data_IF_744940631501
#
_entry.id   IF_744940631501
#
_cell.length_a   1.000
_cell.length_b   1.000
_cell.length_c   1.000
_cell.angle_alpha   90.00
_cell.angle_beta   90.00
_cell.angle_gamma   90.00
#
_symmetry.space_group_name_H-M   'P 1'
#
loop_
_entity.id
_entity.type
_entity.pdbx_description
1 polymer ?
#
# COMPACT_ATOMS: atom_id res chain seq x y z
N UNK A 1 -36.82 12.48 17.33
CA UNK A 1 -35.56 11.82 16.91
C UNK A 1 -35.54 10.05 17.25
N UNK A 2 -36.54 9.77 17.56
CA UNK A 2 -36.46 8.35 18.75
C UNK A 2 -37.30 7.64 17.64
N UNK A 3 -37.75 8.08 16.81
CA UNK A 3 -38.79 7.21 16.05
C UNK A 3 -38.54 6.51 14.72
N UNK A 4 -37.23 7.14 14.34
CA UNK A 4 -36.21 6.84 13.09
C UNK A 4 -35.13 5.89 13.00
N UNK A 5 -34.91 5.79 14.40
CA UNK A 5 -34.31 4.71 15.09
C UNK A 5 -34.78 3.63 14.81
N UNK A 6 -36.07 3.52 15.37
CA UNK A 6 -36.76 2.66 15.64
C UNK A 6 -37.10 1.32 14.48
N UNK A 7 -37.25 2.30 13.14
CA UNK A 7 -37.73 1.88 11.80
C UNK A 7 -36.62 0.98 11.14
N UNK A 8 -35.30 1.65 11.23
CA UNK A 8 -34.03 0.83 10.61
C UNK A 8 -33.66 -0.28 11.25
N UNK A 9 -34.05 -0.21 12.66
CA UNK A 9 -33.56 -1.74 13.37
C UNK A 9 -34.90 -2.50 13.10
N UNK A 10 -36.04 -2.15 13.03
CA UNK A 10 -36.93 -3.24 12.32
C UNK A 10 -36.85 -3.21 11.12
N UNK A 11 -36.25 -2.83 10.15
CA UNK A 11 -36.02 -3.22 8.75
C UNK A 11 -34.84 -4.35 8.37
N UNK A 12 -33.84 -4.07 9.72
CA UNK A 12 -32.40 -4.43 9.82
C UNK A 12 -32.97 -6.17 10.34
N UNK A 13 -34.02 -6.56 11.18
CA UNK A 13 -34.08 -7.80 11.74
C UNK A 13 -34.84 -8.19 10.64
N UNK A 14 -35.94 -7.47 9.83
CA UNK A 14 -36.40 -7.99 8.92
C UNK A 14 -35.73 -8.68 7.68
N UNK A 15 -34.70 -8.42 7.31
CA UNK A 15 -33.52 -9.00 6.76
C UNK A 15 -33.06 -9.71 7.09
N UNK A 16 -33.01 -10.01 8.14
CA UNK A 16 -31.78 -11.14 9.08
C UNK A 16 -32.92 -12.55 9.36
N UNK A 17 -34.77 -12.30 8.78
CA UNK A 17 -35.60 -13.24 8.84
C UNK A 17 -35.75 -14.35 7.50
N UNK A 18 -35.07 -13.45 6.68
CA UNK A 18 -35.21 -14.03 4.91
C UNK A 18 -34.02 -14.93 5.02
N UNK A 19 -32.91 -15.18 5.71
CA UNK A 19 -31.67 -16.04 5.98
C UNK A 19 -32.09 -17.30 6.23
N UNK A 20 -33.00 -18.38 5.61
CA UNK A 20 -33.28 -19.47 5.92
C UNK A 20 -31.66 -20.41 5.49
N UNK A 21 -31.32 -20.73 7.09
CA UNK A 21 -30.16 -21.84 7.17
C UNK A 21 -31.11 -22.98 7.33
N UNK A 22 -29.94 -24.13 6.36
CA UNK A 22 -30.87 -24.94 6.71
C UNK A 22 -30.52 -25.54 8.20
N UNK A 23 -31.88 -26.48 8.68
CA UNK A 23 -31.90 -26.96 10.00
C UNK A 23 -31.31 -27.65 10.47
N UNK A 24 -30.05 -28.55 9.82
CA UNK A 24 -29.40 -29.57 10.07
C UNK A 24 -28.06 -28.90 10.71
N UNK A 25 -27.57 -27.88 10.75
CA UNK A 25 -26.82 -27.07 11.42
C UNK A 25 -26.65 -26.24 12.54
N UNK A 26 -28.08 -26.42 13.35
CA UNK A 26 -28.58 -25.97 14.06
C UNK A 26 -27.59 -27.19 15.83
N UNK A 27 -27.47 -27.85 15.32
CA UNK A 27 -26.98 -29.44 16.51
C UNK A 27 -26.02 -29.48 16.55
N UNK A 28 -24.56 -28.83 16.08
CA UNK A 28 -23.27 -28.76 16.60
C UNK A 28 -23.01 -27.18 17.20
N UNK A 29 -21.87 -27.82 18.32
CA UNK A 29 -21.27 -27.22 19.23
C UNK A 29 -20.66 -25.99 18.58
N UNK A 30 -20.50 -24.83 19.04
CA UNK A 30 -19.91 -23.72 18.78
C UNK A 30 -18.16 -24.34 18.72
N UNK A 31 -17.65 -25.17 19.46
CA UNK A 31 -16.39 -25.60 19.37
C UNK A 31 -15.98 -26.87 17.98
N UNK A 32 -17.18 -27.37 17.36
CA UNK A 32 -17.36 -28.24 16.25
C UNK A 32 -16.44 -27.78 14.76
N UNK A 33 -17.33 -26.49 14.99
CA UNK A 33 -17.28 -24.92 13.53
C UNK A 33 -15.54 -24.50 13.64
N UNK A 34 -15.48 -24.49 14.76
CA UNK A 34 -13.92 -24.01 14.79
C UNK A 34 -12.84 -25.18 14.24
N UNK A 35 -13.23 -26.30 14.83
CA UNK A 35 -12.20 -27.53 14.16
C UNK A 35 -11.94 -28.16 12.86
N UNK A 36 -13.39 -27.78 12.55
CA UNK A 36 -13.20 -27.90 10.90
C UNK A 36 -12.38 -27.05 10.08
N UNK A 37 -12.61 -25.94 10.47
CA UNK A 37 -11.77 -25.05 9.44
C UNK A 37 -9.91 -25.15 9.76
N UNK A 38 -9.75 -25.70 11.05
CA UNK A 38 -8.54 -25.29 11.74
C UNK A 38 -7.31 -26.86 11.70
N UNK A 39 -8.18 -27.94 11.20
CA UNK A 39 -7.87 -29.22 11.81
C UNK A 39 -6.94 -29.79 10.18
N UNK A 40 -7.29 -28.95 9.38
CA UNK A 40 -6.64 -29.58 7.98
C UNK A 40 -5.42 -28.87 7.77
N UNK A 41 -4.41 -29.06 8.52
CA UNK A 41 -2.73 -29.08 8.36
C UNK A 41 -2.72 -29.74 7.09
N UNK A 42 -2.62 -28.46 6.24
CA UNK A 42 -2.33 -29.45 4.57
C UNK A 42 -0.87 -30.54 4.79
N UNK A 43 -1.58 -31.74 4.47
CA UNK A 43 -0.37 -32.28 3.71
C UNK A 43 0.73 -31.89 2.67
N UNK A 44 1.64 -31.81 3.40
CA UNK A 44 2.45 -31.31 2.21
C UNK A 44 2.89 -32.28 1.41
N UNK A 45 2.21 -32.45 0.27
CA UNK A 45 2.92 -32.94 -0.77
C UNK A 45 4.13 -32.85 -1.20
N UNK A 46 4.70 -34.03 -1.34
CA UNK A 46 6.53 -34.24 -1.55
C UNK A 46 6.24 -33.64 -2.81
N UNK A 47 6.36 -32.36 -3.15
CA UNK A 47 7.04 -32.20 -4.63
C UNK A 47 8.14 -32.36 -5.00
N UNK A 48 8.25 -33.31 -5.83
CA UNK A 48 9.69 -34.05 -6.83
C UNK A 48 10.21 -31.99 -7.15
N UNK A 49 11.40 -32.08 -7.04
CA UNK A 49 11.54 -30.43 -7.34
C UNK A 49 11.63 -30.61 -9.14
N UNK A 50 11.32 -29.61 -9.83
CA UNK A 50 11.49 -29.88 -10.93
C UNK A 50 12.87 -28.71 -11.35
N UNK A 51 13.62 -30.05 -12.00
CA UNK A 51 15.32 -29.97 -11.81
C UNK A 51 15.67 -28.27 -12.18
N UNK A 52 16.18 -27.03 -11.76
CA UNK A 52 17.12 -26.22 -12.26
C UNK A 52 16.03 -24.86 -11.77
N UNK A 53 15.20 -24.73 -12.07
CA UNK A 53 14.40 -23.35 -11.94
C UNK A 53 13.91 -22.58 -10.77
N UNK A 54 14.22 -22.90 -9.71
CA UNK A 54 13.90 -22.34 -8.75
C UNK A 54 14.95 -22.25 -7.68
N UNK A 55 15.84 -22.89 -7.98
CA UNK A 55 17.19 -22.93 -7.46
C UNK A 55 18.34 -21.44 -8.24
N UNK A 56 17.95 -21.89 -9.35
CA UNK A 56 18.81 -20.52 -10.24
C UNK A 56 18.07 -19.14 -9.80
N UNK A 57 16.67 -18.79 -9.29
CA UNK A 57 16.49 -17.72 -8.66
C UNK A 57 16.63 -17.15 -7.63
N UNK A 58 16.79 -18.22 -6.59
CA UNK A 58 16.63 -18.49 -5.14
C UNK A 58 18.32 -17.99 -4.41
N UNK A 59 19.06 -18.35 -4.94
CA UNK A 59 20.57 -17.75 -4.82
C UNK A 59 21.21 -16.55 -5.32
N UNK A 60 21.04 -15.79 -6.24
CA UNK A 60 21.32 -14.32 -7.09
C UNK A 60 20.52 -13.13 -6.59
N UNK A 61 18.98 -13.65 -5.95
CA UNK A 61 18.19 -12.62 -5.75
C UNK A 61 18.21 -12.15 -3.39
N UNK A 62 18.92 -13.45 -3.46
CA UNK A 62 19.34 -13.24 -1.74
C UNK A 62 20.49 -13.05 -1.19
N UNK A 63 21.57 -12.84 -2.03
CA UNK A 63 22.94 -12.68 -1.58
C UNK A 63 23.45 -11.13 -1.64
N UNK A 64 22.26 -10.36 -2.38
CA UNK A 64 21.96 -9.10 -2.31
C UNK A 64 21.35 -8.71 -2.22
N UNK A 65 20.11 -9.13 -1.44
CA UNK A 65 19.58 -8.22 -0.21
C UNK A 65 20.11 -7.16 0.67
N UNK A 66 19.54 -5.64 0.72
CA UNK A 66 20.39 -5.18 1.81
C UNK A 66 19.96 -5.56 3.42
N UNK A 67 18.65 -6.19 3.54
CA UNK A 67 18.47 -6.74 4.58
C UNK A 67 19.03 -8.13 4.80
N UNK A 68 20.06 -8.52 4.31
CA UNK A 68 21.01 -9.30 4.66
C UNK A 68 22.27 -9.12 5.10
N UNK A 69 22.39 -7.65 5.15
CA UNK A 69 23.63 -7.09 6.16
C UNK A 69 23.31 -5.97 7.06
N UNK A 70 23.40 -5.97 8.11
CA UNK A 70 23.68 -5.21 9.33
C UNK A 70 23.89 -3.44 8.89
N UNK A 71 22.56 -2.32 8.45
CA UNK A 71 22.92 -1.25 9.11
C UNK A 71 24.14 -0.95 9.76
N UNK A 72 25.46 -0.99 9.47
CA UNK A 72 26.44 -0.37 10.65
C UNK A 72 25.63 1.06 10.90
N UNK A 73 26.26 1.65 12.45
CA UNK A 73 25.44 3.16 12.86
C UNK A 73 26.51 4.41 12.01
N UNK A 74 27.33 4.51 11.18
CA UNK A 74 27.91 4.99 10.24
C UNK A 74 27.07 4.90 8.86
N UNK A 75 26.90 3.73 8.52
CA UNK A 75 26.00 4.04 7.12
C UNK A 75 24.47 4.61 7.72
N UNK A 76 24.05 4.31 8.44
CA UNK A 76 22.66 5.03 8.90
C UNK A 76 22.87 6.20 8.81
N UNK A 77 23.94 7.14 9.55
CA UNK A 77 23.99 8.30 9.26
C UNK A 77 24.20 8.81 7.43
N UNK A 78 24.77 8.30 6.65
CA UNK A 78 24.86 8.53 5.68
C UNK A 78 23.86 8.39 4.93
N UNK A 79 22.99 7.26 4.97
CA UNK A 79 21.43 7.00 4.57
C UNK A 79 20.30 8.14 5.43
N UNK A 80 20.72 8.36 6.36
CA UNK A 80 20.11 9.83 6.73
C UNK A 80 20.26 11.41 5.71
N UNK A 81 21.59 11.47 5.71
CA UNK A 81 21.65 12.02 4.76
C UNK A 81 21.90 12.31 3.62
N UNK A 82 21.38 11.24 2.69
CA UNK A 82 21.25 10.77 1.50
C UNK A 82 19.35 11.30 1.46
N UNK A 83 18.92 10.36 2.61
CA UNK A 83 17.28 10.66 2.35
C UNK A 83 17.08 12.12 3.23
N UNK A 84 17.82 12.98 2.51
CA UNK A 84 17.56 14.61 3.11
C UNK A 84 15.76 14.90 3.20
N UNK A 85 16.04 15.49 4.32
CA UNK A 85 14.66 16.38 4.66
C UNK A 85 13.70 16.59 3.74
N UNK A 86 13.41 16.14 2.85
CA UNK A 86 12.68 17.37 1.59
C UNK A 86 12.53 18.68 1.73
N UNK A 87 11.86 18.84 3.19
CA UNK A 87 10.87 19.87 3.57
C UNK A 87 11.33 21.25 3.93
N UNK A 88 12.79 21.03 4.26
CA UNK A 88 13.29 22.68 4.98
C UNK A 88 14.26 23.55 3.65
N UNK A 89 13.54 24.64 3.78
CA UNK A 89 14.20 25.81 3.26
C UNK A 89 14.32 26.72 4.25
N UNK A 90 16.14 26.89 4.61
CA UNK A 90 16.79 28.08 5.47
C UNK A 90 16.60 29.56 4.79
N UNK A 91 15.49 30.64 4.70
CA UNK A 91 15.57 31.88 4.81
C UNK A 91 16.14 32.61 5.77
N UNK A 92 17.57 33.60 5.21
CA UNK A 92 18.14 34.08 5.83
C UNK A 92 17.38 35.26 5.89
N UNK A 93 16.76 36.00 6.72
CA UNK A 93 15.86 37.26 7.19
C UNK A 93 17.56 38.33 7.54
N UNK A 94 17.73 39.27 7.01
CA UNK A 94 18.36 40.55 7.34
C UNK A 94 17.69 41.20 8.44
N UNK A 95 18.50 41.24 9.52
CA UNK A 95 18.06 42.18 10.22
C UNK A 95 16.89 43.17 10.31
N UNK A 96 15.67 42.76 10.00
CA UNK A 96 14.46 43.83 10.41
C UNK A 96 14.98 45.07 11.37
N UNK A 97 14.94 46.59 10.95
CA UNK A 97 15.85 47.20 11.42
C UNK A 97 15.38 47.52 12.89
N UNK A 98 16.47 47.48 13.66
CA UNK A 98 16.50 47.28 15.22
C UNK A 98 15.61 48.44 15.94
N UNK A 99 14.71 48.01 16.71
CA UNK A 99 14.00 48.64 17.64
C UNK A 99 15.76 48.72 19.37
N UNK A 100 16.36 49.62 19.17
CA UNK A 100 16.94 49.70 20.31
C UNK A 100 16.43 50.21 21.40
N UNK A 101 16.03 49.03 22.40
CA UNK A 101 15.95 49.00 23.78
C UNK A 101 17.07 50.03 24.41
N UNK A 102 16.81 51.48 24.62
CA UNK A 102 17.17 52.04 25.74
C UNK A 102 16.59 51.88 26.98
N UNK A 103 17.84 51.48 27.75
CA UNK A 103 18.14 51.10 29.33
C UNK A 103 18.26 52.34 29.66
N UNK A 104 16.84 52.62 30.86
CA UNK A 104 16.43 53.54 31.68
C UNK A 104 17.88 54.50 32.58
N UNK A 105 19.02 53.95 32.46
CA UNK A 105 20.56 54.39 33.06
C UNK A 105 21.45 55.29 32.86
N UNK A 106 21.10 55.55 30.50
CA UNK A 106 22.08 55.99 30.48
C UNK A 106 23.91 55.79 30.21
N UNK A 107 23.86 54.75 30.47
CA UNK A 107 25.54 54.36 30.61
C UNK A 107 25.71 54.01 29.25
N UNK A 108 26.60 54.34 27.98
CA UNK A 108 26.97 53.43 26.76
C UNK A 108 27.72 52.34 27.27
N UNK A 109 26.86 51.42 26.31
CA UNK A 109 27.76 49.98 26.06
C UNK A 109 28.96 49.70 25.75
N UNK A 110 30.28 49.70 26.38
CA UNK A 110 31.36 49.34 25.45
C UNK A 110 31.45 48.78 24.41
N UNK A 111 32.23 48.53 22.86
CA UNK A 111 32.47 47.93 21.75
C UNK A 111 32.52 46.81 22.38
N UNK A 112 32.22 45.48 22.88
CA UNK A 112 32.54 44.29 22.98
C UNK A 112 32.24 43.27 22.24
N UNK A 113 32.97 42.80 20.88
CA UNK A 113 32.18 42.74 19.53
C UNK A 113 31.34 41.24 20.43
N UNK A 114 30.22 41.13 20.84
CA UNK A 114 29.24 40.63 21.15
C UNK A 114 28.68 39.71 19.44
N UNK A 115 29.22 38.88 18.96
CA UNK A 115 28.89 38.67 17.54
C UNK A 115 27.33 38.11 17.81
N UNK A 116 26.44 39.11 16.90
CA UNK A 116 25.14 39.40 16.29
C UNK A 116 24.53 37.57 16.15
N UNK A 117 24.16 37.04 17.06
CA UNK A 117 23.44 35.84 16.68
C UNK A 117 22.45 35.93 15.36
N UNK A 118 22.54 35.70 14.17
CA UNK A 118 21.82 35.59 12.99
C UNK A 118 20.67 34.46 13.33
N UNK A 119 19.29 35.15 13.59
CA UNK A 119 18.43 34.25 13.34
C UNK A 119 17.98 33.97 12.65
N UNK A 120 17.98 32.65 12.31
CA UNK A 120 17.53 31.53 10.90
C UNK A 120 16.00 31.09 11.45
N UNK A 121 14.93 31.62 10.05
CA UNK A 121 13.66 31.08 10.29
C UNK A 121 13.67 30.15 9.32
N UNK A 122 12.97 28.77 10.07
CA UNK A 122 13.12 27.45 9.11
C UNK A 122 11.62 27.82 8.01
N UNK A 123 11.29 28.12 6.82
CA UNK A 123 9.89 27.62 6.45
C UNK A 123 9.99 26.17 5.83
N UNK A 124 8.74 25.65 6.30
CA UNK A 124 8.53 24.71 5.32
C UNK A 124 7.82 24.41 4.05
N UNK A 125 9.43 23.58 3.35
CA UNK A 125 8.40 23.61 2.03
C UNK A 125 7.10 23.07 1.65
N UNK A 126 6.42 23.20 0.74
CA UNK A 126 4.87 23.11 0.43
C UNK A 126 4.80 20.94 0.67
N UNK A 127 3.42 21.02 1.39
CA UNK A 127 3.65 19.57 2.03
C UNK A 127 4.04 18.89 3.09
N UNK A 128 4.66 20.13 3.64
CA UNK A 128 6.14 19.13 4.68
C UNK A 128 5.60 20.55 6.53
N UNK A 129 5.31 19.98 7.20
CA UNK A 129 4.83 20.69 8.73
C UNK A 129 5.58 20.42 9.87
N UNK A 130 5.41 20.50 11.13
CA UNK A 130 5.89 20.56 12.18
C UNK A 130 7.27 21.39 12.55
N UNK A 131 7.69 21.53 13.75
CA UNK A 131 9.01 22.33 14.13
C UNK A 131 10.17 21.66 13.50
N UNK A 132 10.38 21.09 12.69
CA UNK A 132 11.56 20.18 11.79
C UNK A 132 11.68 20.03 10.36
N UNK A 133 10.04 20.54 10.17
CA UNK A 133 9.60 20.68 8.44
C UNK A 133 9.45 18.91 8.34
N UNK A 134 9.48 17.86 8.84
CA UNK A 134 9.44 16.37 8.68
C UNK A 134 8.16 15.81 8.64
N UNK A 135 7.09 16.67 8.79
CA UNK A 135 5.78 15.95 9.11
C UNK A 135 5.30 16.04 7.83
N UNK A 136 4.76 15.42 6.62
CA UNK A 136 3.95 15.45 5.27
C UNK A 136 2.68 15.56 5.83
N UNK A 137 1.96 16.24 4.40
CA UNK A 137 0.84 16.31 4.39
C UNK A 137 -0.59 15.54 5.09
N UNK A 138 0.16 14.43 4.47
CA UNK A 138 -0.73 12.70 4.59
C UNK A 138 -0.86 12.67 6.29
N UNK A 139 0.34 12.78 6.50
CA UNK A 139 0.67 12.72 8.54
C UNK A 139 -0.34 13.69 9.25
N UNK A 140 0.19 14.82 8.62
CA UNK A 140 -0.31 16.48 9.29
C UNK A 140 -2.23 16.24 9.58
N UNK A 141 -3.18 15.96 8.26
CA UNK A 141 -4.25 15.87 7.87
C UNK A 141 -4.10 14.30 8.19
N UNK A 142 -4.20 13.76 8.77
CA UNK A 142 -4.73 12.08 9.26
C UNK A 142 -5.09 11.81 11.07
N UNK A 143 -5.52 10.86 10.81
CA UNK A 143 -6.11 10.97 12.37
C UNK A 143 -5.16 10.32 13.55
N UNK A 144 -4.32 10.52 13.18
CA UNK A 144 -3.26 9.89 14.25
C UNK A 144 -3.44 10.19 15.65
N UNK A 145 -3.47 9.25 16.31
CA UNK A 145 -3.57 9.97 17.76
C UNK A 145 -2.60 10.81 18.24
N UNK A 146 -1.68 10.52 18.38
CA UNK A 146 -0.29 10.32 18.84
C UNK A 146 0.77 11.41 17.96
N UNK A 147 0.12 12.62 17.31
CA UNK A 147 0.67 13.02 16.90
C UNK A 147 1.59 14.11 17.53
N UNK A 148 1.23 14.38 18.95
CA UNK A 148 2.22 15.03 19.66
C UNK A 148 3.32 14.24 20.17
N UNK A 149 3.63 13.06 19.62
CA UNK A 149 4.60 12.35 20.43
C UNK A 149 5.77 11.92 19.42
N UNK A 150 5.72 12.54 18.08
CA UNK A 150 6.31 12.12 16.84
C UNK A 150 7.50 12.87 17.02
N UNK A 151 8.78 11.73 17.22
CA UNK A 151 10.34 11.97 17.13
C UNK A 151 10.92 11.82 15.69
N UNK A 152 12.04 12.33 15.25
CA UNK A 152 12.70 11.88 14.50
C UNK A 152 13.23 10.52 15.13
N UNK A 153 13.76 9.60 14.26
CA UNK A 153 14.78 8.37 14.75
C UNK A 153 16.24 8.85 14.22
N UNK A 154 17.22 8.25 15.01
CA UNK A 154 18.29 8.68 14.55
C UNK A 154 19.16 7.02 13.64
N UNK A 155 18.16 6.13 13.88
CA UNK A 155 18.49 4.99 13.17
C UNK A 155 17.42 4.61 11.97
N UNK A 156 17.20 4.86 11.00
CA UNK A 156 15.57 4.64 10.14
C UNK A 156 15.64 2.96 10.54
N UNK A 157 14.34 2.89 10.03
CA UNK A 157 13.64 1.65 9.66
C UNK A 157 13.45 1.35 8.32
N UNK A 158 13.86 -0.17 8.36
CA UNK A 158 13.85 -0.78 6.99
C UNK A 158 12.63 -0.97 6.80
N UNK A 159 12.02 -0.78 5.50
CA UNK A 159 10.69 -1.07 5.06
C UNK A 159 10.71 -2.40 4.24
N UNK A 160 9.36 -3.22 4.30
CA UNK A 160 9.51 -4.40 3.35
C UNK A 160 7.91 -3.62 2.64
N UNK A 161 8.03 -4.17 1.44
CA UNK A 161 6.84 -4.04 0.81
C UNK A 161 6.65 -5.22 0.26
N UNK A 162 5.47 -5.91 0.42
CA UNK A 162 5.14 -7.22 0.07
C UNK A 162 3.70 -7.00 -0.85
N UNK A 163 4.43 -7.70 -1.97
CA UNK A 163 2.83 -7.19 -3.48
C UNK A 163 2.58 -8.48 -4.02
N UNK A 164 1.51 -8.88 -3.97
CA UNK A 164 1.04 -9.83 -5.33
C UNK A 164 1.03 -9.00 -6.97
N UNK A 165 1.65 -9.83 -7.75
CA UNK A 165 1.51 -9.61 -8.58
C UNK A 165 0.75 -10.46 -10.08
N UNK A 166 -0.19 -10.10 -10.65
CA UNK A 166 -0.74 -11.24 -11.70
C UNK A 166 -0.65 -10.62 -13.12
N UNK A 167 -0.45 -8.78 -13.50
CA UNK A 167 -0.49 -8.46 -15.04
C UNK A 167 -0.01 -7.42 -14.83
N UNK A 168 -0.12 -6.40 -13.71
CA UNK A 168 0.08 -5.36 -13.22
C UNK A 168 1.25 -4.50 -13.67
N UNK A 169 2.34 -5.05 -14.49
CA UNK A 169 3.65 -5.00 -14.49
C UNK A 169 4.04 -2.96 -14.84
N UNK A 170 3.41 -2.26 -15.51
CA UNK A 170 3.21 -0.88 -15.78
C UNK A 170 3.01 -0.36 -14.72
N UNK A 171 2.43 -0.90 -13.73
CA UNK A 171 2.11 0.32 -12.25
C UNK A 171 3.01 -0.39 -11.27
N UNK A 172 3.35 -2.05 -11.30
CA UNK A 172 4.81 -2.37 -10.67
C UNK A 172 5.73 -1.30 -10.72
N UNK A 173 5.92 -1.34 -12.18
CA UNK A 173 6.97 -0.48 -12.56
C UNK A 173 7.32 1.09 -11.67
N UNK A 174 5.86 1.61 -11.91
CA UNK A 174 5.70 3.16 -11.67
C UNK A 174 5.90 3.24 -9.98
N UNK A 175 5.81 2.26 -9.12
CA UNK A 175 5.79 1.48 -7.42
C UNK A 175 7.10 1.37 -7.50
N UNK A 176 8.00 0.73 -7.96
CA UNK A 176 9.42 0.69 -7.78
C UNK A 176 10.15 2.15 -8.23
N UNK A 177 9.78 2.70 -9.00
CA UNK A 177 10.10 4.50 -9.16
C UNK A 177 9.78 5.15 -8.23
N UNK A 178 8.16 5.57 -7.84
CA UNK A 178 7.94 6.31 -6.96
C UNK A 178 8.80 5.52 -5.43
N UNK A 179 8.86 4.20 -5.06
CA UNK A 179 9.46 3.99 -3.62
C UNK A 179 10.99 3.31 -3.59
N UNK A 180 11.23 3.09 -4.42
CA UNK A 180 12.55 2.81 -4.58
C UNK A 180 13.66 3.45 -3.54
N UNK A 181 13.78 3.89 -3.24
CA UNK A 181 14.72 4.96 -2.50
C UNK A 181 14.13 5.05 -0.61
N UNK A 182 13.27 4.64 -0.68
CA UNK A 182 12.47 4.24 0.48
C UNK A 182 12.15 2.90 1.15
N UNK A 183 12.13 2.35 0.03
CA UNK A 183 11.63 0.86 0.53
C UNK A 183 13.13 0.09 0.35
N UNK A 184 13.46 -1.07 1.34
CA UNK A 184 14.67 -1.67 1.30
C UNK A 184 14.81 -3.07 0.89
N UNK A 185 13.39 -3.34 0.80
CA UNK A 185 12.77 -4.71 0.24
C UNK A 185 11.51 -4.94 -0.23
N UNK A 186 11.47 -5.23 -1.46
CA UNK A 186 10.10 -5.42 -2.10
C UNK A 186 9.87 -7.36 -2.10
N UNK A 187 8.85 -7.90 -1.43
CA UNK A 187 8.35 -9.20 -1.61
C UNK A 187 7.50 -9.32 -2.29
N UNK A 188 8.06 -10.13 -3.79
CA UNK A 188 6.55 -9.88 -4.70
C UNK A 188 6.50 -11.76 -5.13
N UNK A 189 5.23 -11.82 -5.07
CA UNK A 189 4.68 -13.22 -5.17
C UNK A 189 3.85 -12.96 -6.81
N UNK A 190 4.50 -14.15 -7.53
CA UNK A 190 3.53 -14.70 -8.94
C UNK A 190 3.53 -15.82 -8.58
N UNK A 191 2.20 -16.24 -9.47
CA UNK A 191 1.70 -17.60 -9.75
C UNK A 191 2.05 -18.14 -11.00
N UNK A 192 2.08 -19.59 -11.20
CA UNK A 192 1.46 -19.64 -12.17
C UNK A 192 0.22 -20.26 -12.74
N UNK A 193 -0.17 -20.26 -11.63
CA UNK A 193 -1.88 -20.32 -12.23
C UNK A 193 -2.66 -19.04 -11.91
N UNK A 194 -4.09 -18.63 -12.70
CA UNK A 194 -4.89 -18.23 -12.38
C UNK A 194 -5.31 -18.35 -10.66
N UNK A 195 -6.42 -17.51 -10.31
CA UNK A 195 -7.75 -17.80 -9.25
C UNK A 195 -7.93 -19.16 -9.82
N UNK A 196 -8.60 -19.10 -10.76
CA UNK A 196 -9.48 -20.60 -11.24
C UNK A 196 -8.90 -22.00 -11.19
N UNK A 197 -6.92 -22.04 -11.44
CA UNK A 197 -6.50 -22.89 -11.31
C UNK A 197 -5.75 -23.13 -12.95
N UNK A 198 -6.43 -21.87 -13.74
CA UNK A 198 -5.73 -22.34 -14.83
C UNK A 198 -4.00 -22.03 -14.89
N UNK A 199 -3.60 -22.16 -16.30
CA UNK A 199 -2.03 -22.49 -16.07
C UNK A 199 -1.55 -21.21 -16.78
N UNK A 200 -0.56 -20.32 -16.30
CA UNK A 200 -0.20 -18.99 -16.78
C UNK A 200 1.20 -18.78 -17.05
N UNK A 201 1.68 -17.91 -17.98
CA UNK A 201 2.88 -17.89 -17.77
C UNK A 201 3.54 -16.84 -16.95
N UNK A 202 4.79 -17.15 -16.13
CA UNK A 202 5.35 -16.27 -15.10
C UNK A 202 6.31 -15.18 -15.69
N UNK A 203 5.08 -14.47 -15.87
CA UNK A 203 5.44 -12.90 -16.61
C UNK A 203 6.62 -12.26 -16.18
N UNK A 204 6.70 -11.95 -14.72
CA UNK A 204 7.24 -11.27 -13.98
C UNK A 204 8.49 -11.70 -13.77
N UNK A 205 8.74 -12.95 -13.18
CA UNK A 205 9.74 -13.78 -13.50
C UNK A 205 10.76 -13.68 -14.90
N UNK A 206 9.89 -13.91 -16.25
CA UNK A 206 10.44 -13.49 -17.22
C UNK A 206 11.00 -12.08 -17.84
N UNK A 207 10.59 -11.00 -16.93
CA UNK A 207 10.72 -9.53 -16.79
C UNK A 207 11.99 -9.70 -16.13
N UNK A 208 12.13 -10.30 -14.58
CA UNK A 208 13.43 -9.88 -13.91
C UNK A 208 14.85 -11.15 -14.73
N UNK A 209 14.52 -11.89 -15.37
CA UNK A 209 15.37 -12.83 -15.91
C UNK A 209 15.99 -11.61 -17.38
N UNK A 210 15.29 -11.07 -18.05
CA UNK A 210 15.53 -10.50 -19.31
C UNK A 210 15.94 -9.27 -19.27
N UNK A 211 15.76 -8.45 -18.14
CA UNK A 211 16.98 -6.77 -17.37
C UNK A 211 15.79 -6.04 -17.44
N UNK A 212 14.62 -6.20 -17.47
CA UNK A 212 13.48 -5.30 -17.27
C UNK A 212 13.56 -4.55 -16.22
N UNK A 213 13.90 -5.47 -14.64
CA UNK A 213 13.94 -4.54 -13.59
C UNK A 213 15.16 -4.44 -13.00
N UNK A 214 15.91 -4.33 -13.93
CA UNK A 214 17.78 -4.59 -12.97
C UNK A 214 17.66 -3.38 -12.23
N UNK A 215 17.40 -2.68 -12.77
CA UNK A 215 17.50 -0.98 -11.25
C UNK A 215 17.31 -1.22 -10.19
N UNK A 216 16.07 -2.21 -10.07
CA UNK A 216 16.02 -2.42 -8.48
C UNK A 216 16.22 -4.04 -8.41
N UNK A 217 16.40 -4.79 -9.15
CA UNK A 217 16.27 -6.10 -8.99
C UNK A 217 17.26 -6.69 -8.08
N UNK A 218 18.12 -5.61 -7.57
CA UNK A 218 18.68 -6.11 -5.63
C UNK A 218 17.96 -5.93 -4.27
N UNK A 219 16.73 -5.33 -4.38
CA UNK A 219 15.96 -5.28 -3.80
C UNK A 219 14.75 -5.99 -3.69
N UNK A 220 14.93 -6.96 -5.11
CA UNK A 220 13.18 -7.78 -5.23
C UNK A 220 13.66 -9.37 -4.62
N UNK A 221 12.61 -9.57 -3.90
CA UNK A 221 12.61 -10.78 -3.34
C UNK A 221 11.33 -11.51 -4.27
N UNK A 222 11.88 -12.32 -4.92
CA UNK A 222 11.03 -13.14 -6.11
C UNK A 222 10.16 -14.72 -5.28
N UNK A 223 9.40 -14.58 -5.05
CA UNK A 223 8.08 -15.31 -4.32
C UNK A 223 7.35 -16.00 -4.97
N UNK A 224 7.49 -17.35 -5.76
CA UNK A 224 6.66 -18.40 -6.63
C UNK A 224 5.66 -18.93 -5.65
N UNK A 225 4.21 -18.99 -6.08
CA UNK A 225 3.16 -19.86 -6.21
C UNK A 225 2.77 -20.97 -7.11
N UNK A 226 3.27 -22.27 -6.65
CA UNK A 226 2.70 -23.43 -7.44
C UNK A 226 1.27 -23.77 -7.52
N UNK A 227 0.61 -23.25 -6.35
CA UNK A 227 -0.70 -23.93 -6.25
C UNK A 227 -1.50 -23.30 -5.55
N UNK A 228 -2.81 -23.19 -5.85
CA UNK A 228 -4.34 -22.59 -4.84
C UNK A 228 -4.93 -23.27 -4.37
N UNK A 229 -5.56 -23.25 -2.96
CA UNK A 229 -6.57 -24.13 -2.33
C UNK A 229 -7.49 -24.73 -3.53
N UNK A 230 -8.19 -25.42 -3.48
CA UNK A 230 -9.68 -26.05 -4.30
C UNK A 230 -10.84 -24.90 -3.84
N UNK A 231 -11.61 -24.20 -4.60
CA UNK A 231 -12.55 -23.26 -4.29
C UNK A 231 -12.32 -22.27 -5.00
N UNK A 232 -11.32 -21.78 -5.82
CA UNK A 232 -11.51 -20.56 -6.29
C UNK A 232 -12.19 -20.53 -7.54
N UNK A 233 -13.01 -21.40 -7.97
CA UNK A 233 -13.81 -21.43 -9.22
C UNK A 233 -15.21 -20.65 -8.70
N UNK A 234 -15.36 -20.97 -7.41
CA UNK A 234 -16.66 -21.05 -6.54
C UNK A 234 -16.69 -19.64 -5.97
N UNK A 235 -15.88 -18.98 -5.35
CA UNK A 235 -15.14 -17.65 -4.85
C UNK A 235 -13.61 -17.57 -4.55
N UNK A 236 -13.58 -16.71 -5.78
CA UNK A 236 -12.07 -15.84 -6.05
C UNK A 236 -11.25 -15.19 -5.37
N UNK A 237 -12.11 -14.76 -4.23
CA UNK A 237 -11.35 -14.31 -2.74
C UNK A 237 -10.76 -15.74 -2.15
N UNK A 238 -10.90 -16.75 -2.06
CA UNK A 238 -10.28 -17.73 -1.77
C UNK A 238 -8.72 -18.29 -2.24
N UNK A 239 -8.63 -18.12 -3.18
CA UNK A 239 -6.96 -17.79 -3.95
C UNK A 239 -6.82 -16.54 -3.76
N UNK A 240 -7.33 -15.03 -3.41
CA UNK A 240 -6.60 -13.88 -3.60
C UNK A 240 -6.26 -13.82 -1.68
N UNK A 241 -6.96 -14.71 -1.06
CA UNK A 241 -6.44 -14.28 0.13
C UNK A 241 -5.47 -15.43 0.51
N UNK A 242 -5.54 -16.73 -0.04
CA UNK A 242 -4.20 -17.39 -0.18
C UNK A 242 -2.83 -17.22 -0.42
N UNK A 243 -3.42 -16.11 -1.46
CA UNK A 243 -1.71 -15.63 -2.42
C UNK A 243 -1.37 -14.59 -1.00
N UNK A 244 -2.02 -14.03 -0.42
CA UNK A 244 -1.35 -13.13 0.49
C UNK A 244 -0.94 -13.53 1.89
N UNK A 245 -2.19 -14.76 2.28
CA UNK A 245 -0.99 -15.75 3.48
C UNK A 245 0.65 -16.13 2.69
N UNK A 246 0.26 -16.82 2.08
CA UNK A 246 1.87 -17.20 1.45
C UNK A 246 2.61 -16.43 0.79
N UNK A 247 2.35 -15.45 0.32
CA UNK A 247 3.16 -13.88 0.36
C UNK A 247 3.85 -13.84 1.88
N UNK A 248 3.18 -13.41 2.79
CA UNK A 248 3.65 -13.29 3.76
C UNK A 248 4.57 -14.30 4.42
N UNK A 249 3.82 -15.65 4.62
CA UNK A 249 4.91 -16.50 5.50
C UNK A 249 5.22 -17.65 5.11
N UNK A 250 5.94 -17.13 3.43
CA UNK A 250 6.99 -17.94 2.86
C UNK A 250 8.36 -16.92 2.02
N UNK A 251 7.34 -16.02 1.75
CA UNK A 251 8.22 -14.67 1.49
C UNK A 251 8.68 -13.92 2.69
N UNK A 252 8.36 -13.72 3.58
CA UNK A 252 8.58 -12.69 4.58
C UNK A 252 10.01 -13.60 5.54
N UNK A 253 9.66 -15.10 5.73
CA UNK A 253 10.74 -16.29 6.40
C UNK A 253 11.74 -16.33 5.70
N UNK A 254 11.83 -15.88 4.18
CA UNK A 254 13.25 -16.07 3.39
C UNK A 254 14.07 -14.74 3.95
N UNK A 255 13.58 -13.24 4.68
CA UNK A 255 14.17 -12.75 4.46
C UNK A 255 14.76 -12.59 6.15
N UNK A 256 15.98 -12.26 6.22
CA UNK A 256 17.11 -12.54 7.24
C UNK A 256 17.17 -11.06 7.92
N UNK A 257 17.76 -11.41 9.23
CA UNK A 257 18.00 -9.83 10.09
C UNK A 257 17.13 -9.00 10.23
N UNK A 258 15.56 -9.62 10.29
CA UNK A 258 14.37 -8.43 10.28
C UNK A 258 14.59 -8.61 12.02
N UNK A 259 14.46 -6.68 11.85
CA UNK A 259 14.16 -6.17 13.11
C UNK A 259 12.45 -6.36 14.06
N UNK A 260 12.33 -5.99 14.69
CA UNK A 260 10.66 -5.87 15.19
C UNK A 260 10.60 -4.65 15.16
N UNK A 261 11.32 -3.50 14.74
CA UNK A 261 11.09 -2.48 14.16
C UNK A 261 10.71 -1.98 12.60
N UNK A 262 11.10 -2.65 12.01
CA UNK A 262 11.10 -3.03 10.59
C UNK A 262 9.68 -2.57 10.27
N UNK A 263 9.56 -1.71 9.12
CA UNK A 263 8.37 -1.62 8.96
C UNK A 263 7.46 -2.54 7.82
N UNK A 264 6.44 -3.03 8.50
CA UNK A 264 6.16 -3.81 6.75
C UNK A 264 4.73 -3.52 6.42
N UNK A 265 4.86 -3.50 4.92
CA UNK A 265 3.54 -3.10 4.20
C UNK A 265 3.22 -4.37 3.06
N UNK A 266 1.75 -4.51 3.20
CA UNK A 266 1.38 -5.24 1.86
C UNK A 266 0.43 -4.53 1.58
N UNK A 267 0.39 -4.85 0.03
CA UNK A 267 -0.59 -3.95 -0.78
C UNK A 267 -0.56 -5.20 -2.06
N UNK A 268 -2.10 -4.91 -2.90
CA UNK A 268 -1.87 -5.17 -3.90
C UNK A 268 -0.94 -4.25 -5.24
N UNK A 269 -0.87 -4.89 -6.70
CA UNK A 269 -0.13 -4.35 -7.38
C UNK A 269 -1.00 -2.85 -8.00
N UNK A 270 -1.78 -3.23 -7.67
CA UNK A 270 -2.72 -1.52 -8.44
C UNK A 270 -2.62 -0.48 -6.91
N UNK A 271 -2.33 -1.55 -5.63
CA UNK A 271 -2.16 -0.24 -4.59
C UNK A 271 -0.94 0.42 -4.55
N UNK A 272 -0.85 1.75 -4.70
CA UNK A 272 1.26 2.48 -4.76
C UNK A 272 0.58 3.25 -3.62
N UNK A 273 1.26 3.39 -2.55
CA UNK A 273 1.20 3.93 -1.68
C UNK A 273 1.96 5.22 -1.50
N UNK A 274 2.07 6.38 -1.15
CA UNK A 274 2.58 7.90 -1.35
C UNK A 274 3.69 7.38 -0.56
N UNK A 275 5.10 8.29 -1.58
CA UNK A 275 6.72 8.28 -1.04
C UNK A 275 6.52 8.79 -0.41
N UNK A 276 6.18 9.95 0.30
CA UNK A 276 6.50 10.93 1.69
C UNK A 276 5.93 10.18 2.91
N UNK A 277 4.50 9.30 3.05
CA UNK A 277 4.06 8.56 3.82
C UNK A 277 4.87 7.51 4.34
N UNK A 278 5.84 6.49 3.40
CA UNK A 278 6.15 5.91 3.45
C UNK A 278 7.54 6.12 4.34
N UNK A 279 8.08 7.44 3.62
CA UNK A 279 9.31 8.20 4.05
C UNK A 279 9.42 8.11 5.69
N UNK A 280 8.47 9.25 6.34
CA UNK A 280 7.46 8.84 7.45
C UNK A 280 7.50 8.39 7.97
N UNK A 281 6.74 7.40 7.88
CA UNK A 281 7.09 6.01 8.88
C UNK A 281 8.64 5.09 8.93
N UNK A 282 9.43 5.59 8.13
CA UNK A 282 10.80 5.07 8.34
C UNK A 282 11.39 5.76 9.09
N UNK A 283 11.34 7.26 9.27
CA UNK A 283 12.16 7.92 10.21
C UNK A 283 11.49 8.54 11.20
N UNK A 284 10.44 8.47 11.52
CA UNK A 284 9.56 8.81 12.91
C UNK A 284 9.40 7.93 13.51
N UNK A 285 9.29 7.99 14.76
CA UNK A 285 8.75 7.30 16.35
C UNK A 285 7.27 8.01 16.67
N UNK A 286 6.95 7.45 17.48
CA UNK A 286 5.20 7.87 18.44
C UNK A 286 4.36 7.57 17.29
N UNK A 287 4.47 6.57 16.04
CA UNK A 287 2.68 6.64 15.33
C UNK A 287 2.69 5.31 15.97
N UNK A 288 0.97 4.87 15.70
CA UNK A 288 0.62 3.66 16.57
C UNK A 288 0.14 3.14 15.24
N UNK A 289 0.00 1.47 15.55
CA UNK A 289 -0.32 0.33 14.84
C UNK A 289 -1.49 -0.52 15.23
N UNK A 290 -2.19 -1.21 13.96
CA UNK A 290 -1.63 -0.95 12.53
C UNK A 290 -2.18 0.25 11.91
N UNK A 291 -1.79 0.38 10.65
CA UNK A 291 -1.87 1.92 9.60
C UNK A 291 -2.11 1.35 8.56
N UNK A 292 -3.09 2.09 7.85
CA UNK A 292 -3.90 1.95 6.65
C UNK A 292 -3.59 3.38 5.68
N UNK A 293 -3.46 3.63 4.53
CA UNK A 293 -3.31 4.61 3.62
C UNK A 293 -4.94 5.17 3.25
N UNK A 294 -5.22 5.89 3.11
CA UNK A 294 -6.15 6.99 2.37
C UNK A 294 -5.91 6.62 0.85
N UNK A 295 -6.06 6.15 -0.25
CA UNK A 295 -5.77 5.85 -1.50
C UNK A 295 -6.37 6.64 -2.38
N UNK A 296 -6.40 7.64 -3.20
CA UNK A 296 -7.04 8.11 -4.66
C UNK A 296 -7.86 6.95 -5.22
N UNK A 297 -8.84 6.57 -5.69
CA UNK A 297 -9.63 5.78 -6.22
C UNK A 297 -9.32 6.02 -8.25
N UNK A 298 -9.36 5.61 -8.84
CA UNK A 298 -9.10 5.70 -10.44
C UNK A 298 -9.61 4.31 -11.15
N UNK A 299 -9.91 4.24 -11.96
CA UNK A 299 -10.79 3.34 -12.84
C UNK A 299 -10.08 3.11 -14.82
N UNK A 300 -9.95 2.42 -14.88
CA UNK A 300 -9.12 2.05 -16.21
C UNK A 300 -7.79 3.31 -16.45
N UNK A 301 -7.73 4.44 -15.59
CA UNK A 301 -6.98 5.23 -15.89
C UNK A 301 -6.87 5.97 -15.10
N UNK A 302 -5.89 7.42 -14.45
CA UNK A 302 -5.82 8.29 -13.57
C UNK A 302 -6.16 9.09 -14.03
N UNK A 303 -7.49 9.64 -15.52
CA UNK A 303 -8.39 10.36 -15.79
C UNK A 303 -9.78 9.87 -15.39
N UNK A 304 -9.92 8.81 -14.84
CA UNK A 304 -11.01 8.94 -14.22
C UNK A 304 -11.25 8.75 -12.60
N UNK A 305 -11.91 9.51 -11.81
CA UNK A 305 -11.84 9.61 -10.47
C UNK A 305 -12.75 8.95 -9.88
N UNK A 306 -13.08 8.15 -9.21
CA UNK A 306 -14.06 7.34 -8.61
C UNK A 306 -14.54 8.17 -7.46
N UNK A 307 -15.86 8.51 -6.89
CA UNK A 307 -15.76 9.37 -5.43
C UNK A 307 -15.22 8.46 -4.05
N UNK A 308 -14.62 8.95 -3.12
CA UNK A 308 -14.78 8.50 -2.03
C UNK A 308 -13.09 8.57 -1.68
N UNK A 309 -12.61 7.51 -1.46
CA UNK A 309 -11.54 6.86 -1.11
C UNK A 309 -11.46 5.32 -0.75
N UNK A 310 -10.22 4.72 -1.21
CA UNK A 310 -10.18 3.43 -0.44
C UNK A 310 -9.34 3.98 0.64
N UNK A 311 -9.39 2.93 1.97
CA UNK A 311 -8.69 3.01 3.10
C UNK A 311 -7.98 1.62 3.00
N UNK A 312 -6.99 1.60 2.80
CA UNK A 312 -6.45 0.20 2.75
C UNK A 312 -5.75 -0.23 3.68
N UNK A 313 -5.74 -1.06 5.20
CA UNK A 313 -5.22 -1.32 6.05
C UNK A 313 -4.15 -2.30 5.51
N UNK A 314 -2.89 -1.66 5.60
CA UNK A 314 -1.50 -2.41 4.62
C UNK A 314 -0.23 -2.55 5.47
N UNK A 315 -0.34 -1.48 7.18
CA UNK A 315 0.61 -1.62 7.27
C UNK A 315 0.91 -2.19 8.89
N UNK A 316 1.79 -2.61 9.23
CA UNK A 316 2.59 -2.58 11.14
C UNK A 316 4.26 -2.48 10.99
N UNK A 317 4.52 -2.51 11.95
CA UNK A 317 6.15 -3.24 12.41
C UNK A 317 6.04 -4.45 12.30
N UNK A 318 7.40 -5.40 12.05
CA UNK A 318 7.72 -6.75 11.94
C UNK A 318 7.14 -7.18 13.14
N UNK A 319 7.16 -6.89 14.16
CA UNK A 319 6.95 -7.46 15.84
C UNK A 319 5.87 -7.08 15.30
N UNK A 320 4.73 -6.52 15.35
CA UNK A 320 3.34 -6.77 15.51
C UNK A 320 3.06 -7.71 14.37
N UNK A 321 3.29 -7.86 13.49
CA UNK A 321 3.59 -9.11 12.11
C UNK A 321 3.43 -10.21 12.36
N UNK A 322 4.49 -10.60 13.66
CA UNK A 322 4.72 -11.79 14.19
C UNK A 322 3.91 -12.27 14.89
N UNK A 323 3.88 -11.35 16.33
CA UNK A 323 3.46 -11.56 17.47
C UNK A 323 1.54 -11.53 17.53
N UNK A 324 1.47 -10.33 16.74
CA UNK A 324 0.14 -10.82 16.56
C UNK A 324 -0.50 -11.09 15.90
N UNK A 325 -0.02 -10.96 14.37
CA UNK A 325 -1.02 -12.04 13.27
C UNK A 325 -0.36 -12.90 12.70
N UNK A 326 0.75 -13.42 13.62
CA UNK A 326 1.30 -14.62 13.09
C UNK A 326 2.09 -15.13 11.23
N UNK A 327 2.19 -13.91 11.11
CA UNK A 327 3.35 -13.21 9.79
C UNK A 327 1.88 -13.89 8.70
N UNK A 328 0.84 -13.18 8.61
CA UNK A 328 -0.44 -13.83 7.79
C UNK A 328 -0.57 -12.16 7.95
N UNK A 329 -0.61 -11.76 6.60
CA UNK A 329 -0.90 -10.63 5.75
C UNK A 329 -2.31 -10.39 5.53
N UNK A 330 -2.98 -11.04 5.33
CA UNK A 330 -4.50 -11.23 4.70
C UNK A 330 -5.08 -10.82 6.64
N UNK A 331 -4.41 -11.25 7.96
CA UNK A 331 -5.70 -10.89 8.83
C UNK A 331 -4.90 -9.66 8.92
N UNK A 332 -4.16 -8.68 8.61
CA UNK A 332 -3.57 -7.46 8.88
C UNK A 332 -4.62 -6.61 8.11
N UNK A 333 -5.04 -6.98 6.36
CA UNK A 333 -5.88 -6.71 5.56
C UNK A 333 -7.02 -6.49 6.29
N UNK A 334 -7.46 -7.66 6.86
CA UNK A 334 -8.90 -7.67 7.41
C UNK A 334 -9.35 -6.99 8.76
N UNK A 335 -8.34 -6.08 9.24
CA UNK A 335 -8.08 -5.30 10.43
C UNK A 335 -8.58 -6.30 11.78
N UNK A 336 -7.99 -7.62 11.99
CA UNK A 336 -8.10 -8.77 12.81
C UNK A 336 -7.78 -8.23 14.39
N UNK A 337 -7.09 -7.50 14.21
CA UNK A 337 -5.58 -7.46 15.27
C UNK A 337 -6.50 -7.55 16.94
N UNK A 338 -7.23 -6.76 17.36
CA UNK A 338 -7.97 -6.76 18.52
C UNK A 338 -8.73 -7.88 19.24
N UNK A 339 -8.94 -8.68 18.00
CA UNK A 339 -9.55 -10.00 18.25
C UNK A 339 -8.58 -11.48 17.97
N UNK A 340 -6.89 -10.85 17.85
CA UNK A 340 -6.01 -11.50 17.93
C UNK A 340 -5.38 -12.16 19.12
N UNK A 341 -5.15 -13.52 19.49
CA UNK A 341 -4.54 -13.82 21.37
C UNK A 341 -3.25 -13.21 21.59
N UNK A 342 -2.37 -12.49 20.68
CA UNK A 342 -1.27 -12.28 21.40
C UNK A 342 -1.35 -10.38 21.10
N UNK A 343 -2.45 -10.34 20.80
CA UNK A 343 -2.64 -8.58 21.09
C UNK A 343 -2.22 -7.57 22.32
N UNK A 344 -3.32 -8.30 23.53
CA UNK A 344 -2.85 -7.70 24.87
C UNK A 344 -1.14 -8.19 24.93
N UNK A 345 -0.92 -8.93 24.86
CA UNK A 345 0.65 -9.34 25.12
C UNK A 345 1.57 -8.62 24.51
N UNK A 346 1.22 -8.27 23.59
CA UNK A 346 2.44 -7.58 22.80
C UNK A 346 2.02 -5.88 22.83
N UNK A 347 1.21 -5.15 23.37
CA UNK A 347 0.95 -4.35 23.66
C UNK A 347 1.56 -4.06 25.22
N UNK A 348 1.44 -4.94 26.17
CA UNK A 348 2.13 -4.67 27.51
C UNK A 348 3.42 -5.27 27.61
N UNK A 349 4.09 -5.50 26.49
CA UNK A 349 5.29 -6.34 26.84
C UNK A 349 6.20 -5.19 25.95
N UNK A 350 5.68 -4.45 24.39
CA UNK A 350 6.30 -3.51 23.93
C UNK A 350 6.26 -2.18 24.29
N UNK A 351 4.97 -1.58 25.09
CA UNK A 351 4.59 -0.49 25.69
C UNK A 351 3.98 0.15 24.11
N UNK A 352 3.83 -0.40 23.05
CA UNK A 352 3.28 0.22 22.04
C UNK A 352 1.88 0.81 21.71
N UNK A 353 0.76 1.54 21.48
CA UNK A 353 -0.36 1.96 21.33
C UNK A 353 -0.57 1.14 20.41
N UNK A 354 -1.38 -0.08 20.06
CA UNK A 354 -2.10 -0.57 19.52
C UNK A 354 -3.81 0.18 19.02
N UNK A 355 -3.30 1.00 18.09
CA UNK A 355 -4.40 2.15 17.38
C UNK A 355 -4.40 2.26 16.32
N UNK A 356 -5.32 1.37 15.45
CA UNK A 356 -5.70 1.90 14.28
C UNK A 356 -5.45 3.27 13.59
N UNK A 357 -4.34 3.84 12.65
CA UNK A 357 -4.89 4.52 11.93
C UNK A 357 -4.59 4.93 10.35
N UNK A 358 -5.11 6.20 10.18
CA UNK A 358 -4.72 6.30 8.24
C UNK A 358 -3.93 7.59 8.08
N UNK A 359 -2.52 6.98 6.97
CA UNK A 359 -2.27 8.35 6.47
C UNK A 359 -3.28 8.38 5.62
N UNK A 360 -3.18 9.94 5.64
CA UNK A 360 -4.32 11.12 4.66
C UNK A 360 -5.55 10.65 5.17
N UNK A 361 -6.13 11.27 4.25
CA UNK A 361 -7.70 11.76 4.91
C UNK A 361 -8.51 11.47 3.11
N UNK A 362 -9.83 12.16 3.34
CA UNK A 362 -10.55 11.78 2.04
C UNK A 362 -10.23 13.36 1.37
N UNK A 363 -9.39 13.85 1.94
CA UNK A 363 -9.38 15.30 1.24
C UNK A 363 -7.75 15.58 0.65
N UNK A 364 -6.75 14.12 1.43
CA UNK A 364 -5.25 14.15 1.21
C UNK A 364 -4.84 13.04 1.19
N UNK A 365 -5.00 12.60 0.27
CA UNK A 365 -4.55 10.99 -0.18
C UNK A 365 -3.06 10.60 0.30
N UNK A 366 -3.18 9.54 0.66
CA UNK A 366 -1.53 9.08 1.03
C UNK A 366 -0.89 7.95 0.24
N UNK A 367 -1.78 7.70 -1.34
CA UNK A 367 -1.62 6.42 -2.61
C UNK A 367 -2.56 7.05 -3.51
N UNK A 368 -2.59 6.03 -4.40
CA UNK A 368 -3.31 5.64 -5.45
C UNK A 368 -3.96 4.02 -5.54
N UNK A 369 -5.10 4.27 -6.00
CA UNK A 369 -5.80 2.92 -5.89
C UNK A 369 -6.00 3.21 -7.30
N UNK A 370 -5.63 2.05 -8.67
CA UNK A 370 -5.82 2.16 -10.21
C UNK A 370 -6.41 0.87 -10.46
N UNK A 371 -8.12 0.95 -10.05
CA UNK A 371 -8.83 -0.23 -10.51
C UNK A 371 -8.69 -0.54 -11.68
N UNK A 372 -8.72 -1.67 -12.24
CA UNK A 372 -8.38 -2.35 -14.15
C UNK A 372 -7.79 -1.09 -15.08
N UNK A 373 -6.72 -0.92 -14.80
CA UNK A 373 -5.51 0.43 -14.95
C UNK A 373 -4.96 -0.43 -16.24
N UNK A 374 -5.30 -0.79 -17.34
CA UNK A 374 -4.74 -1.30 -18.68
C UNK A 374 -5.06 -1.02 -19.99
N UNK A 375 -4.36 -1.27 -21.26
CA UNK A 375 -5.22 -1.36 -22.28
C UNK A 375 -6.12 -2.12 -22.13
N UNK A 376 -7.00 -2.75 -23.50
CA UNK A 376 -8.67 -3.31 -23.28
C UNK A 376 -7.63 -4.54 -23.55
N UNK A 377 -6.83 -5.18 -23.98
CA UNK A 377 -6.01 -6.42 -24.00
C UNK A 377 -5.83 -6.62 -22.23
N UNK A 378 -5.25 -5.84 -21.91
CA UNK A 378 -4.95 -6.09 -20.39
C UNK A 378 -6.20 -6.33 -19.22
N UNK A 379 -7.21 -5.54 -20.09
CA UNK A 379 -8.47 -5.67 -18.95
C UNK A 379 -9.41 -7.32 -19.67
N UNK A 380 -9.19 -7.66 -20.93
CA UNK A 380 -9.89 -9.13 -21.22
C UNK A 380 -9.06 -9.92 -20.60
N UNK A 381 -7.46 -9.77 -20.81
CA UNK A 381 -6.56 -10.83 -19.98
C UNK A 381 -7.22 -10.93 -18.03
N UNK A 382 -7.61 -9.48 -17.53
CA UNK A 382 -7.96 -9.54 -16.27
C UNK A 382 -9.41 -10.45 -16.22
N UNK A 383 -10.26 -10.22 -16.83
CA UNK A 383 -11.30 -10.52 -16.82
C UNK A 383 -11.63 -12.31 -17.05
N UNK A 384 -10.77 -12.85 -18.06
CA UNK A 384 -10.57 -14.05 -18.30
C UNK A 384 -9.51 -15.26 -17.20
N UNK A 385 -8.61 -14.30 -16.75
CA UNK A 385 -7.81 -14.65 -15.46
C UNK A 385 -8.64 -14.42 -13.72
N UNK A 386 -9.57 -13.94 -13.62
CA UNK A 386 -10.41 -13.96 -12.68
C UNK A 386 -9.74 -13.77 -11.31
N UNK A 387 -9.18 -12.67 -11.76
CA UNK A 387 -7.97 -12.17 -10.48
C UNK A 387 -9.00 -10.74 -9.37
N UNK A 388 -10.36 -11.15 -9.75
CA UNK A 388 -11.35 -10.24 -8.54
C UNK A 388 -12.32 -11.27 -8.10
N UNK A 389 -11.81 -11.49 -6.76
CA UNK A 389 -13.43 -12.08 -6.29
C UNK A 389 -14.68 -11.83 -6.26
N UNK A 390 -14.67 -10.66 -7.41
CA UNK A 390 -15.85 -10.17 -7.83
C UNK A 390 -16.73 -10.91 -8.25
N UNK A 391 -18.19 -10.78 -7.51
CA UNK A 391 -19.25 -11.63 -8.49
C UNK A 391 -20.61 -10.83 -8.70
N UNK A 392 -20.93 -10.87 -9.83
CA UNK A 392 -20.76 -11.78 -11.05
C UNK A 392 -19.25 -12.09 -11.44
N UNK A 393 -18.91 -12.98 -11.67
CA UNK A 393 -17.92 -13.08 -12.57
C UNK A 393 -17.88 -12.45 -14.26
N UNK A 394 -17.75 -11.35 -14.76
CA UNK A 394 -18.11 -10.95 -15.72
C UNK A 394 -17.30 -11.41 -16.96
N UNK A 395 -15.70 -11.92 -16.40
CA UNK A 395 -15.12 -12.71 -17.82
C UNK A 395 -16.00 -14.05 -18.09
N UNK A 396 -16.89 -14.26 -17.64
CA UNK A 396 -17.66 -15.60 -17.96
C UNK A 396 -18.51 -15.24 -19.30
N UNK A 397 -18.86 -13.72 -19.32
CA UNK A 397 -20.05 -13.49 -20.34
C UNK A 397 -19.32 -12.68 -21.51
N UNK A 398 -19.35 -13.37 -22.60
CA UNK A 398 -18.60 -13.33 -23.90
C UNK A 398 -19.17 -11.89 -24.38
N UNK A 399 -19.84 -11.20 -24.46
CA UNK A 399 -20.20 -9.94 -24.50
C UNK A 399 -19.39 -8.91 -23.84
N UNK A 400 -19.04 -9.12 -22.76
CA UNK A 400 -18.19 -8.19 -21.20
C UNK A 400 -16.82 -8.35 -21.74
N UNK A 401 -16.53 -9.32 -22.68
CA UNK A 401 -14.91 -9.95 -23.22
C UNK A 401 -14.73 -9.19 -24.30
N UNK A 402 -15.77 -8.39 -25.69
CA UNK A 402 -15.71 -7.42 -26.21
C UNK A 402 -14.51 -6.67 -26.00
N UNK A 403 -13.42 -6.41 -27.00
CA UNK A 403 -12.55 -5.55 -27.09
C UNK A 403 -13.33 -3.74 -27.09
N UNK A 404 -14.33 -3.98 -28.22
CA UNK A 404 -15.19 -2.72 -28.48
C UNK A 404 -16.04 -1.93 -27.18
N UNK A 405 -16.65 -3.19 -26.34
CA UNK A 405 -17.23 -2.79 -25.72
C UNK A 405 -16.31 -2.73 -24.04
N UNK A 406 -15.15 -3.12 -24.06
CA UNK A 406 -14.63 -2.63 -23.01
C UNK A 406 -13.17 -1.70 -22.98
N UNK A 407 -13.26 -0.95 -24.43
CA UNK A 407 -12.96 0.07 -25.15
C UNK A 407 -14.11 1.77 -24.75
N UNK A 408 -15.68 1.08 -24.94
CA UNK A 408 -16.48 2.07 -24.74
C UNK A 408 -16.75 2.32 -23.36
N UNK A 409 -16.29 0.75 -22.46
CA UNK A 409 -16.17 1.34 -21.21
C UNK A 409 -15.04 2.44 -20.54
N UNK A 410 -13.78 2.01 -21.18
CA UNK A 410 -12.83 3.45 -20.38
C UNK A 410 -12.96 4.29 -21.29
N UNK A 411 -14.00 4.81 -22.60
CA UNK A 411 -14.32 5.93 -22.74
C UNK A 411 -15.73 6.35 -21.96
N UNK A 412 -16.06 5.70 -21.40
CA UNK A 412 -17.18 6.28 -20.60
C UNK A 412 -17.54 6.63 -19.04
N UNK A 413 -16.49 5.26 -18.55
CA UNK A 413 -16.30 5.37 -17.27
C UNK A 413 -17.51 4.41 -16.47
N UNK A 414 -17.74 3.62 -17.32
CA UNK A 414 -18.82 2.54 -17.45
C UNK A 414 -18.50 1.41 -16.63
N UNK A 415 -19.46 0.40 -15.87
CA UNK A 415 -19.08 -1.06 -15.34
C UNK A 415 -19.39 -1.55 -16.33
N UNK A 416 -18.92 -3.14 -15.94
CA UNK A 416 -19.49 -4.14 -16.94
C UNK A 416 -21.25 -4.45 -16.68
N UNK A 417 -21.58 -4.20 -15.61
CA UNK A 417 -23.33 -4.46 -15.29
C UNK A 417 -24.04 -3.42 -16.25
N UNK A 418 -23.05 -2.46 -17.02
CA UNK A 418 -24.03 -1.58 -17.71
C UNK A 418 -24.00 -0.38 -17.19
N UNK A 419 -24.07 -0.29 -15.75
CA UNK A 419 -24.29 0.78 -15.13
C UNK A 419 -23.41 2.31 -15.59
N UNK A 420 -23.67 3.18 -16.40
CA UNK A 420 -23.30 4.28 -16.49
C UNK A 420 -23.03 4.77 -15.05
N UNK A 421 -21.88 5.02 -14.84
CA UNK A 421 -21.57 6.28 -13.77
C UNK A 421 -20.40 7.43 -13.96
N UNK A 422 -21.13 8.36 -14.16
CA UNK A 422 -20.98 9.37 -14.61
C UNK A 422 -19.91 9.79 -13.37
N UNK A 423 -18.41 9.42 -14.02
CA UNK A 423 -17.38 9.63 -13.30
C UNK A 423 -16.91 11.05 -13.13
N UNK A 424 -17.08 12.34 -12.58
CA UNK A 424 -16.51 13.51 -12.76
C UNK A 424 -14.73 13.42 -13.83
N UNK A 425 -14.27 13.93 -14.65
CA UNK A 425 -12.73 13.89 -15.22
C UNK A 425 -11.64 14.31 -14.30
N UNK A 426 -10.83 13.47 -14.19
CA UNK A 426 -10.05 14.58 -13.21
C UNK A 426 -9.16 14.97 -13.92
N UNK A 427 -8.86 16.33 -12.74
CA UNK A 427 -8.33 17.48 -13.10
C UNK A 427 -6.67 16.90 -13.24
N UNK A 428 -5.96 17.01 -14.58
CA UNK A 428 -4.49 16.81 -14.52
C UNK A 428 -3.46 17.99 -13.57
N UNK A 429 -4.29 18.94 -12.86
CA UNK A 429 -3.77 19.62 -11.91
C UNK A 429 -3.86 19.56 -10.47
N UNK A 430 -4.81 18.72 -10.59
CA UNK A 430 -5.02 18.24 -9.02
C UNK A 430 -3.64 17.57 -8.10
N UNK A 431 -3.96 17.96 -7.26
CA UNK A 431 -2.40 17.42 -5.97
C UNK A 431 -3.10 15.79 -6.10
N UNK A 432 -2.02 15.04 -6.65
CA UNK A 432 -2.31 13.48 -6.40
C UNK A 432 -3.12 12.75 -7.63
N UNK A 433 -2.67 13.41 -8.37
CA UNK A 433 -3.54 12.89 -9.74
C UNK A 433 -3.00 11.77 -10.60
N UNK A 434 -1.86 11.53 -10.26
CA UNK A 434 -0.87 10.43 -10.50
C UNK A 434 0.57 10.61 -10.15
N UNK A 435 1.14 8.94 -10.02
CA UNK A 435 2.22 9.13 -9.39
C UNK A 435 2.85 10.05 -10.07
N UNK A 436 4.21 10.68 -9.36
CA UNK A 436 5.33 11.40 -10.07
C UNK A 436 6.06 10.95 -10.87
N UNK A 437 6.24 9.60 -10.85
CA UNK A 437 7.14 8.92 -11.71
C UNK A 437 6.24 8.68 -13.43
N UNK A 438 5.32 8.35 -13.47
CA UNK A 438 3.87 8.20 -14.26
C UNK A 438 4.04 9.87 -15.03
N UNK A 439 4.14 10.48 -14.15
CA UNK A 439 3.80 12.40 -14.88
C UNK A 439 5.09 12.44 -15.44
N UNK A 440 6.35 12.72 -14.92
CA UNK A 440 7.38 12.58 -15.68
C UNK A 440 7.84 11.78 -17.00
N UNK A 441 7.40 10.41 -17.12
CA UNK A 441 7.20 9.49 -18.10
C UNK A 441 5.66 9.17 -18.96
N UNK A 442 5.34 10.73 -19.50
CA UNK A 442 3.88 10.66 -19.59
C UNK A 442 4.14 9.84 -21.62
N UNK A 443 4.65 10.36 -22.44
CA UNK A 443 4.77 10.10 -23.37
C UNK A 443 4.72 8.13 -23.37
N UNK A 444 5.41 7.21 -22.50
CA UNK A 444 5.20 6.23 -22.23
C UNK A 444 3.53 5.92 -21.14
N UNK A 445 2.99 6.46 -20.87
CA UNK A 445 2.37 6.16 -19.92
C UNK A 445 0.82 6.85 -19.99
N UNK A 446 0.86 7.40 -21.50
CA UNK A 446 -0.44 8.51 -21.94
C UNK A 446 -1.55 7.45 -21.91
N UNK A 447 -1.89 6.77 -21.74
CA UNK A 447 -3.18 5.53 -22.14
C UNK A 447 -3.78 5.47 -20.79
N UNK A 448 -2.80 6.19 -19.18
CA UNK A 448 -3.08 5.71 -18.28
C UNK A 448 -3.22 7.37 -17.62
N UNK A 449 -2.78 8.46 -18.46
CA UNK A 449 -3.08 9.63 -17.71
C UNK A 449 -4.10 10.54 -19.48
N UNK A 450 -4.37 9.93 -19.70
CA UNK A 450 -5.40 10.50 -20.54
C UNK A 450 -6.43 9.34 -21.55
N UNK A 451 -7.51 9.67 -21.42
CA UNK A 451 -8.70 9.34 -21.68
C UNK A 451 -8.11 8.49 -23.76
N UNK A 452 -7.96 7.35 -24.00
CA UNK A 452 -7.31 7.39 -25.23
C UNK A 452 -8.33 7.38 -26.35
N UNK A 453 -9.87 7.34 -25.84
CA UNK A 453 -11.14 6.90 -26.29
C UNK A 453 -12.06 7.99 -26.41
N UNK A 454 -11.67 9.01 -25.70
CA UNK A 454 -12.44 10.16 -26.01
C UNK A 454 -12.53 10.78 -27.30
N UNK A 455 -14.02 11.21 -27.56
CA UNK A 455 -14.38 11.60 -28.55
C UNK A 455 -14.09 13.07 -28.25
N UNK A 456 -13.19 13.62 -29.41
CA UNK A 456 -13.05 15.06 -29.51
C UNK A 456 -14.52 15.87 -29.73
N UNK A 457 -14.78 16.36 -29.58
CA UNK A 457 -16.14 17.21 -29.50
C UNK A 457 -15.46 18.20 -30.91
N UNK A 458 -15.71 18.35 -32.00
CA UNK A 458 -15.71 19.50 -33.07
C UNK A 458 -14.80 18.52 -34.63
N UNK A 459 -14.85 17.21 -34.47
CA UNK A 459 -14.27 16.81 -35.84
C UNK A 459 -15.93 16.12 -36.45
N UNK A 460 -16.63 17.22 -37.21
CA UNK A 460 -17.57 16.62 -37.46
C UNK A 460 -17.48 17.24 -38.73
#
# INVERSE_FOLDING_TARGET
MAGLCLISFLHFLKALSYVTFPRELASLSPNLVSSFFWNNAPVTPQVSPEPGGAEFLRTPLYSHSPLLQPLSPSRASEELHKLEFPGTKVLEKAPAGGRQEERADGAPLSAGGAKRRKWVECVCLPGWHGPSCGVPTVVQYSNLPTKDRLVPREVPRRVINAINVNHEFDLLDVRFHELGDVVDAFVVCESNFTAYGEPRPLKFREMLLNGSFDYIRHKVLYVFLDHFPPGGRQDGWIADDYLRTFLTRDGVSRLRNLRPDDVFIIDDADEIPARDGVLFLKLYDGWTEPFAFHMRKSLYGFFWKQPGTLEVVSGCTMGMLQAVYATDGIRLRRRDYYTMPGFRQYENSTGHILVQWSLGSPLHFAGWHCSWCFTPEGIYFKLVSAQNGDFPRWGDYEDKRDLNYIRELIRTGGWFDGTMQEYPPADPKEQMYAPKYLLKNYQRFRYLLENPYRKVEGAG
#
